data_IF_762214301933
#
_entry.id   IF_762214301933
#
_cell.length_a   1.000
_cell.length_b   1.000
_cell.length_c   1.000
_cell.angle_alpha   90.00
_cell.angle_beta   90.00
_cell.angle_gamma   90.00
#
_symmetry.space_group_name_H-M   'P 1'
#
loop_
_entity.id
_entity.type
_entity.pdbx_description
1 polymer ?
#
# COMPACT_ATOMS: atom_id res chain seq x y z
N UNK A 1 0.68 19.10 -0.09
CA UNK A 1 0.80 17.96 0.10
C UNK A 1 -0.24 17.03 -0.54
N UNK A 2 -0.11 16.20 -1.41
CA UNK A 2 -1.14 15.27 -2.09
C UNK A 2 -1.47 14.14 -0.58
N UNK A 3 -2.74 14.39 0.08
CA UNK A 3 -2.86 13.27 1.36
C UNK A 3 -3.77 12.44 0.54
N UNK A 4 -3.66 10.92 0.68
CA UNK A 4 -4.88 10.35 0.25
C UNK A 4 -5.44 9.77 1.43
N UNK A 5 -6.66 9.93 1.84
CA UNK A 5 -7.36 8.85 2.70
C UNK A 5 -8.79 8.26 2.32
N UNK A 6 -8.37 7.03 2.54
CA UNK A 6 -9.47 5.77 1.94
C UNK A 6 -9.99 4.93 3.18
N UNK A 7 -10.75 4.10 2.92
CA UNK A 7 -11.54 3.42 3.85
C UNK A 7 -12.65 2.53 3.56
N UNK A 8 -12.78 1.54 3.41
CA UNK A 8 -14.12 0.55 3.19
C UNK A 8 -14.51 -0.25 5.02
N UNK A 9 -15.97 -0.63 4.79
CA UNK A 9 -16.10 -1.49 5.17
C UNK A 9 -16.08 -3.04 4.99
N UNK A 10 -15.72 -4.29 5.28
CA UNK A 10 -15.22 -5.41 4.59
C UNK A 10 -15.87 -6.35 5.63
N UNK A 11 -16.53 -7.23 5.19
CA UNK A 11 -16.93 -9.01 5.69
C UNK A 11 -15.81 -9.34 6.06
N UNK A 12 -13.96 -9.56 6.36
CA UNK A 12 -13.46 -9.89 6.29
C UNK A 12 -12.86 -9.78 7.94
N UNK A 13 -12.32 -10.64 8.93
CA UNK A 13 -11.39 -10.11 10.10
C UNK A 13 -10.24 -9.42 9.28
N UNK A 14 -10.05 -8.19 10.71
CA UNK A 14 -8.82 -7.79 10.65
C UNK A 14 -6.92 -8.33 10.45
N UNK A 15 -7.54 -9.28 10.76
CA UNK A 15 -6.09 -10.62 10.45
C UNK A 15 -6.04 -10.86 8.56
N UNK A 16 -7.28 -11.19 8.70
CA UNK A 16 -7.62 -11.21 7.01
C UNK A 16 -6.52 -10.45 6.11
N UNK A 17 -7.62 -9.45 6.55
CA UNK A 17 -7.33 -7.63 5.95
C UNK A 17 -5.65 -7.40 5.93
N UNK A 18 -5.12 -7.71 6.72
CA UNK A 18 -3.71 -7.15 7.43
C UNK A 18 -2.97 -8.45 6.42
N UNK A 19 -3.53 -9.43 7.00
CA UNK A 19 -2.19 -10.59 6.08
C UNK A 19 -2.02 -10.11 4.63
N UNK A 20 -3.22 -9.60 3.94
CA UNK A 20 -3.17 -9.27 2.74
C UNK A 20 -2.39 -7.95 2.08
N UNK A 21 -2.35 -6.88 3.35
CA UNK A 21 -1.54 -6.32 2.98
C UNK A 21 0.11 -6.07 3.71
N UNK A 22 0.52 -6.91 4.68
CA UNK A 22 1.49 -7.18 4.69
C UNK A 22 2.25 -8.05 3.62
N UNK A 23 1.34 -8.90 3.15
CA UNK A 23 1.66 -10.25 2.00
C UNK A 23 2.32 -9.21 0.59
N UNK A 24 3.60 -8.17 0.82
CA UNK A 24 4.15 -7.52 -0.30
C UNK A 24 4.24 -7.88 -1.34
N UNK A 25 4.72 -9.70 -1.59
CA UNK A 25 5.60 -10.30 -2.95
C UNK A 25 4.60 -10.93 -3.57
N UNK A 26 3.11 -10.72 -2.66
CA UNK A 26 2.04 -10.84 -3.78
C UNK A 26 1.18 -9.90 -4.46
N UNK A 27 1.44 -8.41 -4.45
CA UNK A 27 0.89 -7.48 -4.96
C UNK A 27 1.02 -7.37 -6.81
N UNK A 28 1.99 -7.57 -6.97
CA UNK A 28 1.99 -7.86 -8.76
C UNK A 28 0.97 -9.42 -9.20
N UNK A 29 0.25 -9.91 -8.35
CA UNK A 29 -0.61 -10.82 -8.66
C UNK A 29 -2.07 -9.47 -9.00
N UNK A 30 -2.02 -8.66 -8.49
CA UNK A 30 -3.43 -7.94 -8.03
C UNK A 30 -3.49 -6.37 -8.53
N UNK A 31 -2.46 -5.86 -8.68
CA UNK A 31 -2.07 -4.25 -8.17
C UNK A 31 -1.55 -4.10 -10.10
N UNK A 32 -2.12 -4.08 -10.73
CA UNK A 32 -1.88 -3.58 -12.21
C UNK A 32 -1.15 -3.02 -12.20
N UNK A 33 -0.54 -1.79 -11.68
CA UNK A 33 0.31 -1.06 -11.96
C UNK A 33 1.66 -1.03 -11.12
N UNK A 34 1.85 -2.66 -10.69
CA UNK A 34 2.91 -2.94 -9.83
C UNK A 34 3.28 -3.89 -10.74
N UNK A 35 4.65 -3.90 -11.33
CA UNK A 35 5.35 -4.98 -11.97
C UNK A 35 5.86 -6.05 -11.05
N UNK A 36 6.65 -5.39 -9.78
CA UNK A 36 7.35 -6.55 -9.34
C UNK A 36 7.58 -5.81 -7.78
N UNK A 37 7.41 -6.37 -7.08
CA UNK A 37 7.86 -6.47 -5.45
C UNK A 37 8.95 -7.78 -4.55
N UNK A 38 9.09 -6.72 -3.59
CA UNK A 38 10.49 -8.16 -3.74
C UNK A 38 10.73 -7.71 -1.64
N UNK A 39 10.36 -8.08 -1.08
CA UNK A 39 11.06 -8.28 0.65
C UNK A 39 11.91 -8.50 1.10
N UNK A 40 13.36 -7.41 1.23
CA UNK A 40 14.17 -7.73 1.43
C UNK A 40 14.80 -8.48 2.72
N UNK A 41 13.49 -7.79 3.65
CA UNK A 41 14.18 -8.11 5.15
C UNK A 41 12.44 -7.80 5.88
N UNK A 42 12.81 -8.96 7.23
CA UNK A 42 11.31 -9.08 7.59
C UNK A 42 11.76 -10.04 8.65
N UNK A 43 10.98 -9.18 9.73
CA UNK A 43 11.11 -10.21 11.33
C UNK A 43 9.70 -9.83 12.04
N UNK A 44 8.98 -9.92 13.09
CA UNK A 44 7.74 -9.85 13.54
C UNK A 44 7.38 -8.75 13.71
N UNK A 45 8.41 -7.43 13.70
CA UNK A 45 7.58 -5.74 13.97
C UNK A 45 8.38 -5.25 12.61
N UNK A 46 9.50 -5.39 12.03
CA UNK A 46 9.73 -4.72 10.69
C UNK A 46 9.66 -5.56 9.22
N UNK A 47 9.75 -5.10 8.41
CA UNK A 47 9.78 -5.52 6.98
C UNK A 47 10.43 -3.88 5.76
N UNK A 48 11.53 -4.90 5.36
CA UNK A 48 11.72 -3.38 4.32
C UNK A 48 11.75 -4.51 2.61
N UNK A 49 10.68 -3.64 1.99
CA UNK A 49 10.13 -3.90 0.81
C UNK A 49 10.64 -3.13 0.08
N UNK A 50 10.43 -3.66 -1.28
CA UNK A 50 11.22 -2.40 -2.42
C UNK A 50 9.51 -2.93 -3.60
N UNK A 51 8.77 -1.97 -4.09
CA UNK A 51 8.31 -1.69 -5.55
C UNK A 51 8.76 -1.36 -6.64
N UNK A 52 8.92 -2.14 -7.48
CA UNK A 52 8.39 -1.37 -8.98
C UNK A 52 7.18 -1.43 -9.66
N UNK A 53 7.18 -0.02 -9.89
CA UNK A 53 5.52 0.42 -10.01
C UNK A 53 5.82 1.32 -11.75
N UNK A 54 4.71 0.96 -12.61
CA UNK A 54 4.28 1.91 -13.82
C UNK A 54 3.32 2.17 -14.07
N UNK A 55 3.47 4.02 -13.79
CA UNK A 55 2.72 4.71 -13.89
C UNK A 55 2.78 6.07 -15.07
N UNK A 56 1.94 6.00 -16.02
CA UNK A 56 1.95 6.55 -17.14
C UNK A 56 3.04 6.52 -17.78
N UNK A 57 3.46 5.24 -18.10
CA UNK A 57 4.84 4.76 -19.02
C UNK A 57 6.24 5.30 -18.43
N UNK A 58 6.08 5.28 -17.12
CA UNK A 58 7.54 5.59 -16.46
C UNK A 58 6.80 4.60 -15.43
N UNK A 59 8.28 4.10 -15.35
CA UNK A 59 8.73 2.66 -14.23
C UNK A 59 9.78 3.46 -13.40
N UNK A 60 9.38 3.36 -12.23
CA UNK A 60 10.26 3.77 -10.75
C UNK A 60 9.74 2.59 -9.67
N UNK A 61 11.01 2.67 -9.07
CA UNK A 61 11.33 1.87 -7.54
C UNK A 61 11.36 2.79 -6.81
N UNK A 62 10.79 2.40 -5.23
CA UNK A 62 10.91 2.63 -4.11
C UNK A 62 10.72 1.73 -3.15
N UNK A 63 11.75 1.66 -2.04
CA UNK A 63 12.20 0.96 -1.09
C UNK A 63 11.38 1.82 0.59
N UNK A 64 10.16 1.09 1.25
CA UNK A 64 9.57 1.10 2.17
C UNK A 64 10.06 0.55 3.33
N UNK A 65 10.18 1.42 4.75
CA UNK A 65 10.78 0.56 6.09
C UNK A 65 9.26 0.57 6.50
N UNK A 66 8.69 -0.86 7.18
CA UNK A 66 7.42 -0.63 7.37
C UNK A 66 7.79 -1.32 8.95
N UNK A 67 6.64 -0.75 9.22
CA UNK A 67 6.64 -1.27 11.29
C UNK A 67 5.44 -2.05 11.04
N UNK A 68 5.16 -3.22 11.76
CA UNK A 68 4.40 -4.03 11.73
C UNK A 68 3.87 -4.14 13.01
N UNK A 69 2.35 -3.79 13.43
CA UNK A 69 1.44 -3.95 14.52
C UNK A 69 0.36 -5.30 13.74
N UNK A 70 0.72 -6.36 14.41
CA UNK A 70 -0.03 -7.44 13.95
C UNK A 70 -1.65 -7.54 14.23
N UNK A 71 -2.31 -7.16 12.59
CA UNK A 71 -3.57 -7.70 12.51
C UNK A 71 -4.13 -6.12 13.45
N UNK A 72 -3.47 -4.77 13.51
CA UNK A 72 -4.03 -3.55 14.25
C UNK A 72 -3.29 -3.09 13.00
N UNK A 73 -2.16 -2.64 12.36
CA UNK A 73 -1.74 -1.39 11.63
C UNK A 73 -0.21 -2.11 10.75
N UNK A 74 0.12 -0.82 10.11
CA UNK A 74 0.80 -1.45 9.27
C UNK A 74 1.21 0.25 8.54
N UNK A 75 2.65 0.70 9.63
CA UNK A 75 2.96 2.08 8.66
C UNK A 75 4.24 1.94 7.71
N UNK A 76 4.30 2.72 6.84
CA UNK A 76 5.09 2.48 5.89
C UNK A 76 5.67 4.03 5.88
N UNK A 77 7.18 3.92 5.89
CA UNK A 77 7.84 4.92 5.85
C UNK A 77 9.40 4.57 4.30
N UNK A 78 9.62 5.61 3.49
CA UNK A 78 10.45 5.89 2.49
C UNK A 78 11.83 5.41 2.94
N UNK A 79 12.59 4.47 2.68
CA UNK A 79 13.61 4.36 3.02
C UNK A 79 14.17 4.62 1.49
N UNK A 80 14.11 4.88 0.59
CA UNK A 80 14.73 5.01 -0.52
C UNK A 80 13.44 4.94 -2.09
N UNK A 81 13.57 6.13 -2.62
CA UNK A 81 13.01 6.06 -3.92
C UNK A 81 12.75 7.38 -4.98
N UNK A 82 12.06 7.94 -5.97
CA UNK A 82 12.30 8.97 -6.69
C UNK A 82 11.05 9.76 -5.35
N UNK A 83 10.63 9.75 -5.05
CA UNK A 83 9.64 9.99 -4.30
C UNK A 83 11.24 11.11 -3.03
N UNK A 84 10.51 12.63 -2.47
CA UNK A 84 11.58 13.52 -1.28
C UNK A 84 10.89 12.81 -0.14
N UNK A 85 9.93 12.35 0.12
CA UNK A 85 9.01 11.94 1.11
C UNK A 85 7.62 10.89 0.96
N UNK A 86 7.56 9.61 1.38
CA UNK A 86 6.57 8.95 1.18
C UNK A 86 6.26 8.28 2.71
N UNK A 87 5.19 9.10 3.43
CA UNK A 87 4.72 7.89 4.07
C UNK A 87 3.05 7.57 4.55
N UNK A 88 2.96 6.47 5.48
CA UNK A 88 1.66 5.93 5.23
C UNK A 88 1.43 4.86 5.74
N UNK A 89 0.04 5.11 6.55
CA UNK A 89 -1.02 3.76 7.99
C UNK A 89 -1.64 3.40 7.11
N UNK A 90 -1.56 1.59 7.02
CA UNK A 90 -3.18 1.22 6.93
C UNK A 90 -3.50 0.78 8.69
N UNK A 91 -4.37 0.70 8.82
CA UNK A 91 -5.06 0.40 10.21
C UNK A 91 -6.46 -0.49 9.78
N UNK A 92 -6.55 -1.48 10.95
CA UNK A 92 -7.57 -2.26 10.67
C UNK A 92 -8.02 -2.69 11.78
N UNK A 93 -9.68 -2.37 12.24
CA UNK A 93 -10.54 -2.03 13.62
C UNK A 93 -11.33 -3.22 13.19
N UNK A 94 -11.66 -3.96 13.94
CA UNK A 94 -13.09 -4.45 14.65
C UNK A 94 -14.41 -4.06 14.30
N UNK A 95 -15.15 -4.71 13.51
CA UNK A 95 -16.56 -4.04 13.55
C UNK A 95 -17.51 -5.00 13.58
N UNK A 96 -19.28 -5.03 13.60
CA UNK A 96 -20.07 -6.08 14.49
C UNK A 96 -19.81 -7.29 13.76
N UNK A 97 -19.90 -6.95 11.90
CA UNK A 97 -19.19 -8.15 10.88
C UNK A 97 -18.21 -7.95 10.04
N UNK A 98 -17.21 -7.91 10.19
CA UNK A 98 -15.83 -7.48 9.87
C UNK A 98 -14.59 -6.75 10.27
N UNK A 99 -14.45 -5.77 9.41
CA UNK A 99 -13.26 -4.66 9.73
C UNK A 99 -13.79 -3.82 8.85
N UNK A 100 -13.13 -2.47 9.73
CA UNK A 100 -12.86 -1.33 9.15
C UNK A 100 -11.53 -1.17 8.35
N UNK A 101 -11.21 -1.48 7.21
CA UNK A 101 -9.79 -1.26 6.75
C UNK A 101 -9.75 0.54 6.18
N UNK A 102 -8.51 1.09 6.57
CA UNK A 102 -8.39 2.61 6.32
C UNK A 102 -6.57 2.77 5.80
N UNK A 103 -6.56 3.28 4.98
CA UNK A 103 -5.32 3.69 4.25
C UNK A 103 -5.20 5.60 4.29
N UNK A 104 -4.28 5.50 5.40
CA UNK A 104 -3.82 6.69 5.16
C UNK A 104 -2.67 7.05 4.53
N UNK A 105 -1.87 7.56 3.13
CA UNK A 105 -1.02 8.53 2.55
C UNK A 105 -0.36 9.53 2.03
N UNK A 106 0.66 9.60 2.43
CA UNK A 106 1.35 10.78 2.16
C UNK A 106 2.64 11.13 1.53
N UNK A 107 2.97 11.53 0.71
CA UNK A 107 4.18 11.42 -0.42
C UNK A 107 4.08 13.17 -0.76
N UNK A 108 5.40 12.93 -1.45
CA UNK A 108 5.76 14.11 -2.42
C UNK A 108 7.21 13.61 -3.23
N UNK A 109 6.71 14.66 -4.35
CA UNK A 109 7.96 14.26 -5.69
C UNK A 109 8.50 15.38 -5.44
N UNK A 110 9.74 15.41 -5.11
CA UNK A 110 10.69 16.87 -5.59
C UNK A 110 11.35 16.46 -7.20
N UNK A 111 11.61 17.84 -7.37
CA UNK A 111 12.11 17.56 -9.54
C UNK A 111 10.89 18.11 -10.40
N UNK A 112 11.20 19.46 -9.87
CA UNK A 112 10.46 20.65 -11.23
C UNK A 112 9.19 20.05 -11.70
N UNK A 113 8.57 20.39 -12.91
CA UNK A 113 7.50 20.28 -14.07
C UNK A 113 7.09 18.29 -14.04
N UNK A 114 8.50 18.26 -14.42
CA UNK A 114 8.53 16.87 -15.00
C UNK A 114 7.83 15.39 -14.36
N UNK A 115 8.06 15.70 -13.25
CA UNK A 115 7.49 14.42 -12.31
C UNK A 115 5.73 14.49 -11.83
N UNK A 116 5.41 15.74 -12.48
CA UNK A 116 3.72 16.13 -12.48
C UNK A 116 3.09 14.46 -12.80
N UNK A 117 3.15 14.07 -14.38
CA UNK A 117 2.30 13.04 -14.52
C UNK A 117 2.58 11.90 -13.42
N UNK A 118 3.68 11.38 -13.14
CA UNK A 118 3.79 10.45 -11.83
C UNK A 118 3.51 10.62 -10.59
N UNK A 119 3.25 11.82 -10.27
CA UNK A 119 3.02 12.42 -9.04
C UNK A 119 0.86 12.46 -8.78
N UNK A 120 0.62 12.97 -10.33
CA UNK A 120 -0.93 12.76 -10.47
C UNK A 120 -1.07 11.02 -10.80
N UNK A 121 -0.97 9.87 -11.19
CA UNK A 121 -1.16 8.75 -11.58
C UNK A 121 -1.17 7.79 -10.39
N UNK A 122 0.14 8.43 -9.70
CA UNK A 122 0.19 7.94 -8.08
C UNK A 122 -1.12 7.94 -7.31
N UNK A 123 -1.32 8.96 -7.38
CA UNK A 123 -2.52 9.83 -6.16
C UNK A 123 -3.60 9.08 -6.68
N UNK A 124 -3.82 8.64 -8.21
CA UNK A 124 -5.40 7.82 -8.60
C UNK A 124 -4.76 6.58 -8.20
N UNK A 125 -3.78 6.01 -8.05
CA UNK A 125 -3.82 4.33 -7.78
C UNK A 125 -3.72 4.26 -6.27
N UNK A 126 -3.16 5.39 -5.65
CA UNK A 126 -3.13 5.34 -4.45
C UNK A 126 -4.73 5.33 -3.73
N UNK A 127 -5.62 6.32 -4.58
CA UNK A 127 -7.00 6.27 -4.21
C UNK A 127 -7.64 4.97 -4.21
N UNK A 128 -7.08 3.96 -4.70
CA UNK A 128 -7.85 2.95 -5.33
C UNK A 128 -7.24 1.26 -4.56
N UNK A 129 -5.92 1.34 -3.43
CA UNK A 129 -5.62 0.64 -2.55
C UNK A 129 -6.50 0.18 -2.12
N UNK A 130 -7.59 0.90 -1.16
CA UNK A 130 -8.37 0.05 -0.23
C UNK A 130 -9.50 -1.24 -1.31
N UNK A 131 -9.61 -0.55 -2.43
CA UNK A 131 -11.02 -0.98 -3.14
C UNK A 131 -9.97 -2.53 -3.75
N UNK A 132 -8.91 -2.18 -4.18
CA UNK A 132 -8.32 -3.11 -4.78
C UNK A 132 -7.96 -4.46 -3.69
N UNK A 133 -7.37 -3.99 -2.28
CA UNK A 133 -7.30 -4.77 -1.58
C UNK A 133 -9.02 -5.68 -1.14
N UNK A 134 -9.95 -5.35 -0.78
CA UNK A 134 -11.36 -5.47 -0.65
C UNK A 134 -11.51 -6.56 -1.86
N UNK A 135 -11.24 -6.23 -2.67
CA UNK A 135 -11.29 -7.42 -4.32
C UNK A 135 -10.36 -8.25 -3.76
N UNK A 136 -9.55 -8.06 -3.36
CA UNK A 136 -8.44 -9.07 -3.66
C UNK A 136 -8.65 -10.23 -2.26
N UNK A 137 -9.43 -9.49 -1.32
CA UNK A 137 -10.09 -10.23 -0.33
C UNK A 137 -10.82 -11.13 -0.36
N UNK A 138 -11.73 -10.81 -1.35
CA UNK A 138 -13.17 -11.63 -1.91
C UNK A 138 -12.49 -12.50 -2.90
N UNK A 139 -11.52 -12.84 -3.56
CA UNK A 139 -10.75 -13.85 -3.77
C UNK A 139 -9.82 -14.75 -3.57
N UNK A 140 -9.36 -14.40 -2.01
CA UNK A 140 -8.37 -15.34 -1.49
C UNK A 140 -9.81 -16.05 -0.35
N UNK A 141 -10.65 -14.80 0.24
CA UNK A 141 -11.74 -15.89 1.54
C UNK A 141 -12.88 -15.87 1.20
N UNK A 142 -13.76 -15.24 -0.15
CA UNK A 142 -14.52 -15.15 0.05
C UNK A 142 -15.28 -16.56 -1.20
N UNK A 143 -15.42 -17.34 -0.58
CA UNK A 143 -15.86 -18.53 -1.11
C UNK A 143 -16.96 -18.93 -0.67
#
# INVERSE_FOLDING_TARGET
MPEVHRSALVPYTPAQMYGLVRDVDSYPKFLAWVRSAEVHREDESHQLATLEVQLAGLVRRFTTRNTLVPDEKLIMELDRGPFDDLSGSWSFSPVAEGCRVSLDLRFHVGGGLFLRPFQRNFSRMADRMVDDFTRRAHQVHGG
#
